data_IF_651837036702
#
_entry.id   IF_651837036702
#
_cell.length_a   1.000
_cell.length_b   1.000
_cell.length_c   1.000
_cell.angle_alpha   90.00
_cell.angle_beta   90.00
_cell.angle_gamma   90.00
#
_symmetry.space_group_name_H-M   'P 1'
#
loop_
_entity.id
_entity.type
_entity.pdbx_description
1 polymer ?
#
# COMPACT_ATOMS: atom_id res chain seq x y z
N UNK A 1 -9.19 -12.89 5.04
CA UNK A 1 -8.04 -11.94 4.77
C UNK A 1 -9.00 -10.59 5.14
N UNK A 2 -7.86 -9.73 5.51
CA UNK A 2 -9.05 -8.02 5.60
C UNK A 2 -8.15 -7.05 4.22
N UNK A 3 -9.13 -6.87 3.92
CA UNK A 3 -8.93 -5.66 2.34
C UNK A 3 -8.82 -4.32 2.23
N UNK A 4 -8.09 -3.24 2.39
CA UNK A 4 -8.64 -1.97 2.27
C UNK A 4 -7.70 -1.45 1.26
N UNK A 5 -8.26 0.12 0.93
CA UNK A 5 -7.90 0.91 -0.29
C UNK A 5 -7.69 2.17 0.42
N UNK A 6 -6.58 3.20 0.67
CA UNK A 6 -6.39 4.16 0.54
C UNK A 6 -5.63 5.02 -0.28
N UNK A 7 -5.91 6.10 -0.32
CA UNK A 7 -5.37 7.20 -1.74
C UNK A 7 -3.99 8.11 -1.06
N UNK A 8 -3.39 8.06 -1.71
CA UNK A 8 -1.73 8.65 -1.41
C UNK A 8 -2.45 10.07 -1.67
N UNK A 9 -2.93 10.67 -2.62
CA UNK A 9 -3.51 12.22 -2.84
C UNK A 9 -3.33 12.57 -1.60
N UNK A 10 -3.75 14.35 -1.43
CA UNK A 10 -4.04 15.59 -0.31
C UNK A 10 -5.07 15.60 -0.60
N UNK A 11 -5.57 15.66 -2.18
CA UNK A 11 -6.73 16.57 -2.53
C UNK A 11 -7.72 15.64 -2.61
N UNK A 12 -8.35 15.31 -1.46
CA UNK A 12 -9.93 14.80 -1.73
C UNK A 12 -11.04 15.18 -2.30
N UNK A 13 -10.62 14.89 -3.67
CA UNK A 13 -11.90 15.41 -4.62
C UNK A 13 -12.77 13.49 -5.24
N UNK A 14 -12.24 13.01 -5.10
CA UNK A 14 -12.79 10.95 -5.49
C UNK A 14 -13.44 10.40 -4.26
N UNK A 15 -13.48 11.26 -2.73
CA UNK A 15 -13.97 10.53 -1.41
C UNK A 15 -14.47 10.71 -0.95
N UNK A 16 -15.58 10.69 -0.04
CA UNK A 16 -16.21 11.11 0.87
C UNK A 16 -15.57 10.96 2.27
N UNK A 17 -14.84 10.07 2.72
CA UNK A 17 -14.53 9.62 3.95
C UNK A 17 -12.78 9.05 3.63
N UNK A 18 -11.68 9.16 4.73
CA UNK A 18 -10.70 8.55 4.42
C UNK A 18 -9.78 9.40 4.37
N UNK A 19 -9.36 10.23 3.61
CA UNK A 19 -7.88 10.76 3.38
C UNK A 19 -6.10 10.56 3.55
N UNK A 20 -5.49 11.32 4.38
CA UNK A 20 -4.39 10.10 4.31
C UNK A 20 -4.48 9.41 5.23
N UNK A 21 -4.20 7.91 4.15
CA UNK A 21 -4.10 7.43 5.55
C UNK A 21 -5.22 6.27 6.11
N UNK A 22 -6.75 7.01 5.66
CA UNK A 22 -8.01 6.65 6.00
C UNK A 22 -8.40 5.83 5.22
N UNK A 23 -9.12 4.53 5.29
CA UNK A 23 -9.08 3.39 4.69
C UNK A 23 -10.97 4.07 4.04
N UNK A 24 -10.89 3.81 2.69
CA UNK A 24 -12.32 4.17 1.64
C UNK A 24 -13.26 2.95 2.46
N UNK A 25 -14.07 4.25 2.67
CA UNK A 25 -15.60 2.88 2.66
C UNK A 25 -16.47 3.43 1.35
N UNK A 26 -16.64 4.91 1.01
CA UNK A 26 -17.92 4.83 0.23
C UNK A 26 -17.00 5.61 -0.98
N UNK A 27 -17.08 5.24 -2.43
CA UNK A 27 -16.53 6.31 -3.10
C UNK A 27 -17.27 7.22 -3.80
N UNK A 28 -16.49 8.31 -4.77
CA UNK A 28 -17.24 9.06 -5.61
C UNK A 28 -18.06 8.40 -6.71
N UNK A 29 -17.48 7.36 -6.67
CA UNK A 29 -18.44 6.51 -8.35
C UNK A 29 -19.50 6.14 -7.40
N UNK A 30 -20.58 6.11 -8.63
CA UNK A 30 -22.24 5.85 -8.22
C UNK A 30 -22.21 4.01 -7.71
N UNK A 31 -21.20 3.59 -7.29
CA UNK A 31 -21.43 2.11 -7.19
C UNK A 31 -21.75 2.26 -5.50
N UNK A 32 -21.65 0.73 -5.30
CA UNK A 32 -22.38 0.07 -3.75
C UNK A 32 -20.85 -0.18 -3.32
N UNK A 33 -20.05 0.45 -2.67
CA UNK A 33 -18.87 0.39 -2.00
C UNK A 33 -18.72 -1.06 -1.10
N UNK A 34 -19.81 -1.32 -0.84
CA UNK A 34 -19.87 -2.96 -0.16
C UNK A 34 -20.69 -2.66 1.31
N UNK A 35 -20.07 -3.25 2.55
CA UNK A 35 -20.23 -3.13 3.98
C UNK A 35 -19.96 -1.98 4.29
N UNK A 36 -20.16 -1.07 5.18
CA UNK A 36 -20.04 0.69 5.78
C UNK A 36 -18.97 0.33 6.60
N UNK A 37 -17.65 -0.46 6.83
CA UNK A 37 -16.58 -0.61 7.36
C UNK A 37 -15.67 -0.27 6.75
N UNK A 38 -14.42 0.33 7.25
CA UNK A 38 -13.40 0.47 5.93
C UNK A 38 -12.60 -0.50 5.43
N UNK A 39 -12.76 -1.72 5.70
CA UNK A 39 -12.25 -3.32 5.10
C UNK A 39 -13.42 -4.00 4.49
N UNK A 40 -12.97 -4.85 4.23
CA UNK A 40 -13.90 -5.92 2.88
C UNK A 40 -12.65 -7.18 3.82
N UNK A 41 -13.85 -8.29 3.86
CA UNK A 41 -13.42 -9.32 4.62
C UNK A 41 -13.71 -10.54 3.82
N UNK A 42 -12.65 -11.59 3.37
CA UNK A 42 -12.93 -12.59 2.40
C UNK A 42 -14.37 -13.27 2.41
N UNK A 43 -15.49 -13.40 3.56
CA UNK A 43 -16.48 -13.73 3.51
C UNK A 43 -17.61 -12.36 3.12
N UNK A 44 -17.24 -11.45 3.27
CA UNK A 44 -18.38 -10.80 2.44
C UNK A 44 -18.66 -11.41 0.91
N UNK A 45 -20.15 -11.09 0.58
CA UNK A 45 -20.70 -11.57 -0.56
C UNK A 45 -20.23 -10.72 -1.80
N UNK A 46 -19.52 -9.84 -1.70
CA UNK A 46 -19.16 -8.92 -2.98
C UNK A 46 -17.99 -8.60 -2.85
N UNK A 47 -16.88 -9.10 -2.29
CA UNK A 47 -15.76 -8.53 -1.96
C UNK A 47 -15.11 -8.16 -3.10
N UNK A 48 -15.02 -8.90 -4.13
CA UNK A 48 -14.35 -8.30 -5.28
C UNK A 48 -14.80 -6.69 -6.21
N UNK A 49 -16.29 -6.94 -6.17
CA UNK A 49 -17.62 -5.88 -6.88
C UNK A 49 -16.99 -4.48 -5.88
N UNK A 50 -17.10 -4.69 -4.82
CA UNK A 50 -16.94 -3.55 -3.63
C UNK A 50 -15.31 -3.08 -3.78
N UNK A 51 -14.31 -4.30 -3.97
CA UNK A 51 -12.91 -3.79 -3.58
C UNK A 51 -12.84 -3.02 -5.06
N UNK A 52 -13.09 -3.41 -6.27
CA UNK A 52 -13.41 -2.42 -7.35
C UNK A 52 -13.64 -1.54 -7.15
N UNK A 53 -14.58 -1.30 -6.46
CA UNK A 53 -15.58 -0.31 -6.53
C UNK A 53 -14.67 1.12 -5.32
N UNK A 54 -14.05 0.58 -4.33
CA UNK A 54 -12.89 1.49 -3.50
C UNK A 54 -11.56 1.73 -4.34
N UNK A 55 -11.65 0.80 -5.04
CA UNK A 55 -9.98 0.74 -5.70
C UNK A 55 -9.98 1.89 -6.61
N UNK A 56 -11.41 2.44 -7.03
CA UNK A 56 -11.31 3.60 -8.33
C UNK A 56 -10.82 4.85 -7.72
N UNK A 57 -9.23 4.30 -7.36
CA UNK A 57 -8.66 5.95 -7.12
C UNK A 57 -7.41 6.70 -7.93
N UNK A 58 -7.40 7.85 -7.48
CA UNK A 58 -6.09 8.09 -8.63
C UNK A 58 -6.13 8.03 -10.05
N UNK A 59 -7.38 9.00 -10.65
CA UNK A 59 -8.01 9.04 -11.64
C UNK A 59 -8.20 10.88 -11.55
N UNK A 60 -8.11 11.38 -11.03
CA UNK A 60 -7.39 12.95 -10.90
C UNK A 60 -6.52 13.16 -9.50
N UNK A 61 -5.84 13.95 -9.48
CA UNK A 61 -5.05 14.31 -8.27
C UNK A 61 -3.70 15.29 -8.63
N UNK A 62 -3.27 15.55 -7.43
CA UNK A 62 -1.82 16.29 -7.14
C UNK A 62 -0.84 15.35 -7.64
N UNK A 63 0.31 15.97 -8.20
CA UNK A 63 1.23 15.21 -8.69
C UNK A 63 2.52 14.61 -7.23
N UNK A 64 1.92 15.61 -6.29
CA UNK A 64 2.35 15.70 -5.13
C UNK A 64 2.00 14.14 -4.19
N UNK A 65 2.31 13.38 -4.22
CA UNK A 65 1.41 11.74 -4.14
C UNK A 65 2.61 11.73 -2.34
N UNK A 66 1.59 10.94 -1.82
CA UNK A 66 2.57 11.01 -0.63
C UNK A 66 1.74 9.19 -0.34
N UNK A 67 3.01 8.02 -0.70
CA UNK A 67 2.30 6.74 -0.44
C UNK A 67 2.87 6.46 0.36
N UNK A 68 4.24 6.68 1.29
CA UNK A 68 4.88 5.80 2.36
C UNK A 68 3.68 6.35 3.58
N UNK A 69 3.94 8.16 3.26
CA UNK A 69 2.98 8.85 4.56
C UNK A 69 2.19 8.14 4.32
N UNK A 70 1.08 7.96 3.33
CA UNK A 70 0.05 7.64 3.90
C UNK A 70 -0.27 6.24 4.27
N UNK A 71 0.41 4.67 3.85
CA UNK A 71 1.18 3.84 4.85
C UNK A 71 0.78 3.57 6.42
N UNK A 72 2.27 4.70 6.66
CA UNK A 72 2.33 5.11 7.93
C UNK A 72 1.27 5.29 8.57
N UNK A 73 0.54 6.48 8.12
CA UNK A 73 -1.14 6.98 8.57
C UNK A 73 -1.96 5.77 9.18
N UNK A 74 -2.01 4.88 7.96
CA UNK A 74 -3.28 3.75 7.75
C UNK A 74 -2.69 3.28 8.86
N UNK A 75 -2.14 2.90 9.48
CA UNK A 75 -0.87 1.69 10.67
C UNK A 75 -0.85 2.25 11.50
N UNK A 76 -0.13 4.02 11.90
CA UNK A 76 -0.52 4.78 13.33
C UNK A 76 -1.74 5.23 13.64
N UNK A 77 -1.72 6.48 12.90
CA UNK A 77 -2.57 7.51 13.60
C UNK A 77 -4.25 7.24 13.53
N UNK A 78 -4.35 6.05 11.91
CA UNK A 78 -5.75 5.66 11.60
C UNK A 78 -6.03 4.65 12.46
N UNK A 79 -5.47 3.87 13.29
CA UNK A 79 -6.10 2.73 14.28
C UNK A 79 -6.62 3.53 15.20
N UNK A 80 -6.54 4.61 15.52
CA UNK A 80 -7.44 5.55 16.50
C UNK A 80 -8.76 5.58 16.04
N UNK A 81 -8.90 5.82 14.93
CA UNK A 81 -10.16 5.95 14.38
C UNK A 81 -10.93 5.33 13.47
N UNK A 82 -10.85 5.23 11.82
CA UNK A 82 -11.21 5.24 10.56
C UNK A 82 -10.91 3.38 10.42
N UNK A 83 -9.17 3.26 10.55
CA UNK A 83 -8.57 2.03 10.29
C UNK A 83 -8.73 1.28 11.60
N UNK A 84 -8.96 1.38 12.74
CA UNK A 84 -9.41 0.66 13.77
C UNK A 84 -9.77 -0.72 13.93
N UNK A 85 -8.79 -1.66 14.46
CA UNK A 85 -8.99 -2.94 14.48
C UNK A 85 -8.71 -3.56 13.35
N UNK A 86 -7.82 -2.54 11.88
CA UNK A 86 -7.08 -3.32 10.78
C UNK A 86 -6.53 -4.45 10.51
N UNK A 87 -5.25 -3.72 11.81
CA UNK A 87 -3.96 -4.42 11.67
C UNK A 87 -4.47 -5.27 12.99
N UNK A 88 -3.77 -6.82 12.41
CA UNK A 88 -4.09 -7.79 13.16
C UNK A 88 -2.63 -8.30 13.92
N UNK A 89 -2.39 -9.15 15.39
CA UNK A 89 -1.30 -9.43 15.47
C UNK A 89 -1.11 -11.00 15.25
N UNK A 90 -2.17 -11.46 15.12
CA UNK A 90 -1.78 -12.70 14.09
C UNK A 90 -1.58 -13.21 12.77
N UNK A 91 -1.74 -11.88 12.38
CA UNK A 91 -1.65 -11.78 10.82
C UNK A 91 0.04 -11.01 10.34
N UNK A 92 0.06 -11.76 8.87
CA UNK A 92 0.81 -10.76 8.06
C UNK A 92 0.22 -9.68 7.65
N UNK A 93 1.03 -8.28 7.95
CA UNK A 93 0.65 -6.93 6.63
C UNK A 93 0.91 -6.91 6.16
N UNK A 94 0.03 -7.23 4.55
CA UNK A 94 0.70 -7.01 3.58
C UNK A 94 0.20 -5.78 3.07
N UNK A 95 1.07 -4.74 2.28
CA UNK A 95 0.49 -3.58 1.45
C UNK A 95 1.19 -3.55 -0.14
N UNK A 96 0.30 -2.85 -0.76
CA UNK A 96 0.85 -2.41 -2.19
C UNK A 96 0.56 -0.71 -3.01
N UNK A 97 1.65 -0.22 -2.82
CA UNK A 97 1.84 0.83 -2.78
C UNK A 97 1.81 0.83 -5.06
N UNK A 98 0.88 1.17 -5.48
CA UNK A 98 0.54 1.85 -6.63
C UNK A 98 0.65 3.17 -6.95
N UNK A 99 1.40 3.74 -7.56
CA UNK A 99 1.57 5.19 -7.90
C UNK A 99 2.62 5.19 -9.31
N UNK A 100 2.43 6.36 -10.06
CA UNK A 100 2.57 7.04 -11.09
C UNK A 100 4.02 8.11 -10.65
N UNK A 101 3.81 8.51 -9.11
CA UNK A 101 5.06 9.33 -8.64
C UNK A 101 6.05 8.74 -7.65
N UNK A 102 7.21 9.45 -6.90
CA UNK A 102 7.41 9.89 -5.57
C UNK A 102 7.28 9.69 -4.29
N UNK A 103 7.67 9.53 -3.69
CA UNK A 103 6.93 9.53 -2.56
C UNK A 103 7.26 10.88 -1.81
N UNK A 104 6.55 11.84 -2.27
CA UNK A 104 6.46 13.54 -1.62
C UNK A 104 6.43 13.92 0.11
N UNK A 105 6.48 12.90 1.31
CA UNK A 105 6.22 12.78 1.73
C UNK A 105 7.53 13.65 3.21
N UNK A 106 8.41 14.21 2.63
CA UNK A 106 9.76 15.10 3.03
C UNK A 106 10.05 14.45 3.99
N UNK A 107 10.52 15.01 4.75
CA UNK A 107 11.81 14.22 5.65
C UNK A 107 10.84 12.81 6.61
N UNK A 108 9.73 12.95 6.94
CA UNK A 108 8.87 12.63 7.70
C UNK A 108 7.14 11.43 6.77
N UNK A 109 7.34 9.68 6.78
CA UNK A 109 8.37 9.36 7.84
C UNK A 109 9.94 9.46 6.86
N UNK A 110 10.69 9.19 7.55
CA UNK A 110 12.30 8.68 6.72
C UNK A 110 11.97 7.48 6.39
N UNK A 111 12.27 6.62 5.35
CA UNK A 111 12.62 5.12 4.85
C UNK A 111 13.01 4.45 6.09
N UNK A 112 13.50 4.34 7.17
CA UNK A 112 14.11 3.92 7.95
C UNK A 112 13.38 3.83 8.60
N UNK A 113 12.67 5.11 9.31
CA UNK A 113 11.46 5.28 10.25
C UNK A 113 10.21 4.42 9.73
N UNK A 114 10.19 4.69 8.79
CA UNK A 114 8.83 4.08 8.49
C UNK A 114 9.14 2.08 8.76
N UNK A 115 9.95 1.73 7.95
CA UNK A 115 10.60 0.57 8.67
C UNK A 115 10.38 -0.19 9.82
N UNK A 116 11.19 1.01 10.53
CA UNK A 116 11.15 0.82 11.96
C UNK A 116 9.87 0.62 12.80
N UNK A 117 8.74 1.66 12.46
CA UNK A 117 7.54 1.71 12.61
C UNK A 117 6.75 0.31 12.21
N UNK A 118 7.03 -0.04 11.17
CA UNK A 118 6.52 -1.26 10.68
C UNK A 118 6.73 -2.39 11.30
N UNK A 119 7.78 -2.90 11.74
CA UNK A 119 8.91 -3.75 12.59
C UNK A 119 8.12 -3.43 13.97
N UNK A 120 7.86 -2.38 14.96
CA UNK A 120 7.52 -2.09 16.05
C UNK A 120 6.32 -2.49 15.71
N UNK A 121 4.88 -2.64 14.88
CA UNK A 121 3.65 -2.14 14.83
C UNK A 121 3.02 -3.80 14.47
N UNK A 122 4.16 -4.83 14.11
CA UNK A 122 4.42 -6.38 14.08
C UNK A 122 5.18 -7.14 14.63
N UNK A 123 5.89 -6.56 15.48
CA UNK A 123 6.77 -6.68 16.10
C UNK A 123 7.72 -7.57 15.55
N UNK A 124 7.90 -7.88 14.64
CA UNK A 124 9.37 -8.26 13.41
C UNK A 124 9.17 -7.74 12.00
N UNK A 125 10.36 -7.89 11.51
CA UNK A 125 10.51 -7.75 10.44
C UNK A 125 9.80 -8.92 9.23
N UNK A 126 9.83 -9.95 9.50
CA UNK A 126 8.80 -11.13 8.99
C UNK A 126 7.91 -10.90 8.81
N UNK A 127 7.22 -9.92 9.49
CA UNK A 127 5.66 -9.96 9.69
C UNK A 127 4.59 -8.97 8.90
N UNK A 128 5.29 -8.52 8.13
CA UNK A 128 5.02 -7.35 6.95
C UNK A 128 5.60 -7.71 5.93
N UNK A 129 5.03 -7.83 4.63
CA UNK A 129 5.77 -7.49 3.06
C UNK A 129 4.74 -6.49 2.44
N UNK A 130 5.50 -6.38 1.37
CA UNK A 130 5.63 -5.44 0.33
C UNK A 130 5.43 -5.20 -0.85
N UNK A 131 4.63 -4.87 -1.51
CA UNK A 131 4.84 -4.38 -3.03
C UNK A 131 5.25 -3.03 -3.37
N UNK A 132 6.06 -2.59 -4.14
CA UNK A 132 5.99 -1.36 -4.48
C UNK A 132 5.75 -1.27 -6.09
N UNK A 133 4.87 -0.66 -6.90
CA UNK A 133 4.81 -1.02 -7.95
C UNK A 133 5.18 0.81 -8.19
N UNK A 134 5.91 1.25 -8.98
CA UNK A 134 6.53 2.95 -9.32
C UNK A 134 6.96 3.00 -10.27
N UNK A 135 7.64 3.97 -11.27
CA UNK A 135 8.50 4.31 -11.92
C UNK A 135 9.83 3.62 -11.27
N UNK A 136 10.55 4.03 -12.38
CA UNK A 136 11.70 3.42 -12.03
C UNK A 136 13.02 4.28 -11.31
N UNK A 137 14.04 4.08 -10.86
CA UNK A 137 14.62 4.94 -9.66
C UNK A 137 15.20 5.93 -10.36
N UNK A 138 15.91 6.05 -11.11
CA UNK A 138 16.81 6.70 -12.11
C UNK A 138 15.71 7.66 -13.12
N UNK A 139 15.18 6.82 -13.81
CA UNK A 139 14.88 7.53 -15.15
C UNK A 139 12.80 7.38 -15.25
N UNK A 140 12.24 8.77 -15.66
CA UNK A 140 10.93 8.74 -15.38
C UNK A 140 10.94 7.44 -16.96
N UNK A 141 9.39 6.89 -17.12
CA UNK A 141 8.62 6.82 -17.93
C UNK A 141 7.61 7.12 -18.60
N UNK A 142 7.99 7.21 -20.24
CA UNK A 142 6.99 8.03 -20.80
C UNK A 142 5.37 7.13 -21.29
N UNK A 143 4.32 7.42 -21.01
CA UNK A 143 3.13 6.69 -22.32
C UNK A 143 3.10 5.10 -21.79
N UNK A 144 2.14 5.21 -21.10
CA UNK A 144 1.63 3.14 -21.10
C UNK A 144 0.02 3.42 -21.20
N UNK A 145 -0.58 1.64 -20.88
CA UNK A 145 -1.95 1.62 -20.46
C UNK A 145 -2.62 2.54 -19.71
N UNK A 146 -1.79 2.89 -18.84
CA UNK A 146 -2.27 3.58 -17.30
C UNK A 146 -2.36 5.39 -17.21
N UNK A 147 -1.87 5.84 -18.42
CA UNK A 147 -1.89 7.27 -18.98
C UNK A 147 -0.49 8.01 -18.35
N UNK A 148 -0.14 9.05 -18.66
CA UNK A 148 0.37 9.89 -18.28
C UNK A 148 2.21 9.37 -18.40
N UNK A 149 2.72 7.98 -18.26
CA UNK A 149 3.84 7.65 -18.03
C UNK A 149 4.02 7.73 -16.25
N UNK A 150 5.26 7.53 -15.98
CA UNK A 150 5.39 7.87 -14.22
C UNK A 150 6.87 8.06 -14.36
N UNK A 151 7.24 9.13 -13.30
CA UNK A 151 8.06 9.62 -13.14
C UNK A 151 9.45 8.84 -11.96
N UNK A 152 10.36 9.53 -11.56
CA UNK A 152 11.21 8.51 -11.29
C UNK A 152 10.81 8.21 -9.73
N UNK A 153 11.27 7.19 -9.09
CA UNK A 153 10.77 6.83 -7.70
C UNK A 153 11.91 6.81 -6.61
N UNK A 154 12.60 7.39 -6.68
CA UNK A 154 14.30 6.81 -5.79
C UNK A 154 13.89 6.72 -4.34
N UNK A 155 12.93 7.44 -3.77
CA UNK A 155 12.45 7.21 -2.59
C UNK A 155 11.98 5.97 -2.38
N UNK A 156 10.97 5.83 -3.31
CA UNK A 156 10.06 4.31 -2.98
C UNK A 156 11.84 3.26 -3.28
N UNK A 157 12.21 3.39 -4.22
CA UNK A 157 13.22 2.38 -4.15
C UNK A 157 14.26 2.69 -3.11
N UNK A 158 14.80 3.70 -2.36
CA UNK A 158 15.50 3.66 -0.63
C UNK A 158 14.28 2.97 -0.15
N UNK A 159 12.90 2.97 0.19
CA UNK A 159 12.51 2.29 1.05
C UNK A 159 12.25 0.47 0.70
N UNK A 160 12.40 0.55 -0.42
CA UNK A 160 12.69 -1.08 -0.61
C UNK A 160 13.44 -1.53 -0.10
N UNK A 161 15.23 -1.08 -0.35
CA UNK A 161 16.18 -1.58 -0.58
C UNK A 161 16.02 -1.50 1.18
N UNK A 162 15.86 -0.51 2.25
CA UNK A 162 16.16 -0.35 3.49
C UNK A 162 15.22 -1.44 4.35
N UNK A 163 13.87 -2.20 3.61
CA UNK A 163 13.02 -3.15 4.01
C UNK A 163 13.83 -4.53 3.94
N UNK A 164 14.71 -4.65 3.49
CA UNK A 164 15.82 -5.95 3.91
C UNK A 164 16.04 -6.16 4.93
N UNK A 165 15.63 -7.47 5.76
CA UNK A 165 16.18 -8.06 7.01
C UNK A 165 18.11 -7.82 7.39
N UNK A 166 18.06 -7.01 7.95
CA UNK A 166 19.31 -7.40 8.25
C UNK A 166 20.36 -7.97 9.25
N UNK A 167 19.17 -9.22 9.65
CA UNK A 167 19.74 -10.56 10.05
C UNK A 167 19.73 -11.49 9.42
N UNK A 168 19.18 -11.53 8.32
CA UNK A 168 19.06 -12.76 7.61
C UNK A 168 19.01 -12.13 5.98
N UNK A 169 18.85 -10.82 5.78
CA UNK A 169 19.33 -10.58 4.36
C UNK A 169 18.31 -10.90 3.47
N UNK A 170 16.88 -11.48 3.61
CA UNK A 170 15.60 -11.51 2.92
C UNK A 170 15.21 -10.11 2.95
N UNK A 171 14.36 -9.87 2.03
CA UNK A 171 13.25 -8.95 1.83
C UNK A 171 12.15 -9.08 1.29
N UNK A 172 11.08 -9.26 2.36
CA UNK A 172 9.81 -8.74 2.16
C UNK A 172 9.15 -8.16 1.50
N UNK A 173 9.34 -7.33 0.60
CA UNK A 173 9.30 -6.03 0.02
C UNK A 173 10.23 -6.00 -1.41
N UNK A 174 9.48 -5.85 -2.30
CA UNK A 174 9.68 -5.74 -3.99
C UNK A 174 9.46 -4.76 -4.33
N UNK A 175 9.76 -4.37 -5.55
CA UNK A 175 9.52 -3.17 -6.53
C UNK A 175 9.58 -4.00 -7.33
N UNK A 176 8.39 -3.60 -8.44
CA UNK A 176 7.73 -3.79 -9.92
C UNK A 176 7.48 -2.51 -10.48
N UNK A 177 7.94 -2.34 -11.68
CA UNK A 177 7.29 -0.95 -12.53
C UNK A 177 6.31 -1.46 -13.25
N UNK A 178 5.67 0.17 -12.88
CA UNK A 178 4.08 0.02 -13.35
C UNK A 178 3.97 1.00 -14.75
N UNK A 179 5.49 0.97 -15.41
CA UNK A 179 5.69 1.48 -16.97
C UNK A 179 5.13 0.34 -17.92
N UNK A 180 4.99 -0.67 -17.50
CA UNK A 180 3.92 -2.09 -18.72
C UNK A 180 2.89 -2.02 -18.68
N UNK A 181 2.64 -2.08 -19.96
CA UNK A 181 0.66 -2.29 -20.44
C UNK A 181 0.03 -2.83 -19.67
N UNK A 182 0.52 -3.55 -18.37
CA UNK A 182 -0.39 -4.56 -17.49
C UNK A 182 0.26 -4.67 -16.26
N UNK A 183 -0.72 -4.65 -15.24
CA UNK A 183 0.00 -4.50 -13.89
C UNK A 183 0.21 -6.42 -13.45
N UNK A 184 -0.48 -6.94 -14.55
CA UNK A 184 -0.65 -8.76 -14.30
C UNK A 184 0.82 -9.12 -13.50
N UNK A 185 2.08 -9.37 -14.16
CA UNK A 185 2.85 -9.73 -13.57
C UNK A 185 2.94 -9.14 -12.65
N UNK A 186 2.97 -7.33 -12.34
CA UNK A 186 3.42 -7.19 -10.94
C UNK A 186 2.58 -7.23 -9.54
N UNK A 187 1.79 -7.89 -9.68
CA UNK A 187 0.92 -8.22 -9.31
C UNK A 187 0.54 -9.47 -8.68
N UNK A 188 0.89 -10.46 -9.43
CA UNK A 188 1.35 -11.88 -9.48
C UNK A 188 2.59 -11.61 -8.41
N UNK A 189 3.48 -11.40 -9.24
CA UNK A 189 5.08 -11.03 -7.77
C UNK A 189 4.72 -10.83 -6.54
N UNK A 190 3.68 -9.76 -6.75
CA UNK A 190 2.84 -9.34 -4.93
C UNK A 190 2.25 -10.41 -4.16
N UNK A 191 1.49 -11.20 -4.94
CA UNK A 191 0.27 -12.37 -4.37
C UNK A 191 2.13 -13.13 -4.21
N UNK A 192 2.49 -13.81 -5.11
CA UNK A 192 3.77 -14.60 -4.46
C UNK A 192 4.56 -14.52 -3.49
N UNK A 193 4.93 -13.08 -3.57
CA UNK A 193 5.92 -12.76 -2.00
C UNK A 193 4.80 -12.53 -1.06
N UNK A 194 3.89 -12.35 -0.73
CA UNK A 194 2.94 -12.20 0.84
C UNK A 194 2.40 -13.52 1.05
N UNK A 195 2.22 -14.75 -0.29
CA UNK A 195 1.99 -15.66 -0.33
C UNK A 195 3.38 -16.65 0.72
N UNK A 196 4.69 -16.54 0.15
CA UNK A 196 5.68 -16.80 1.03
C UNK A 196 5.82 -16.28 2.31
N UNK A 197 5.65 -14.98 2.90
CA UNK A 197 5.98 -14.11 3.89
C UNK A 197 4.64 -15.11 4.69
N UNK A 198 3.58 -15.01 4.42
CA UNK A 198 2.33 -15.85 4.94
C UNK A 198 2.80 -16.92 5.59
N UNK A 199 3.53 -17.78 4.82
CA UNK A 199 3.48 -19.50 5.44
C UNK A 199 4.83 -18.93 5.94
N UNK A 200 5.57 -18.40 5.71
CA UNK A 200 7.00 -18.39 7.03
C UNK A 200 6.42 -17.25 8.01
N UNK A 201 5.13 -16.64 8.24
CA UNK A 201 5.05 -16.01 9.27
C UNK A 201 5.97 -16.32 10.85
N UNK A 202 6.57 -15.31 11.30
CA UNK A 202 7.19 -15.65 12.41
C UNK A 202 6.37 -15.77 13.61
N UNK A 203 6.80 -16.48 14.38
CA UNK A 203 5.74 -16.61 15.96
C UNK A 203 6.03 -15.45 16.79
N UNK A 204 5.27 -15.15 17.35
CA UNK A 204 5.88 -13.55 18.39
C UNK A 204 6.53 -14.37 19.39
N UNK A 205 7.28 -13.82 20.30
CA UNK A 205 7.75 -14.25 21.44
C UNK A 205 7.12 -14.46 22.36
N UNK A 206 7.01 -15.39 22.84
CA UNK A 206 6.05 -15.90 23.97
C UNK A 206 6.61 -14.82 25.49
#
# INVERSE_FOLDING_TARGET
>A
YRLAVTSTDLVRKDYATGGSGGFVTSPATSCSGGPARAWLERTDPTVASSFACRAGLGTSGTPNEKPLGALLLAVTDREADQNRSFVRDDALLAFVILTDEDDSSGNAPTTDGLVAELDQRKSLRGRWAGAVISGPEADACGGGSFGGGAEKAPRLHDFVAKAADPATGKNNVIWRTICNDTLDDAVKDALDTFTVACRELPSLPR
#
